data_IF_450262667453
#
_entry.id   IF_450262667453
#
_cell.length_a   1.000
_cell.length_b   1.000
_cell.length_c   1.000
_cell.angle_alpha   90.00
_cell.angle_beta   90.00
_cell.angle_gamma   90.00
#
_symmetry.space_group_name_H-M   'P 1'
#
loop_
_entity.id
_entity.type
_entity.pdbx_description
1 polymer ?
#
# COMPACT_ATOMS: atom_id res chain seq x y z
N UNK A 1 -9.17 -7.30 0.02
CA UNK A 1 -8.25 -6.48 -1.12
C UNK A 1 -6.95 -6.07 -0.22
N UNK A 2 -6.11 -5.93 -1.17
CA UNK A 2 -4.41 -6.09 -0.59
C UNK A 2 -4.27 -4.14 -0.62
N UNK A 3 -3.37 -4.19 0.27
CA UNK A 3 -2.83 -2.63 0.94
C UNK A 3 -2.31 -2.22 -0.38
N UNK A 4 -1.22 -3.15 -2.00
CA UNK A 4 -0.56 -2.34 -2.87
C UNK A 4 -1.73 -2.01 -3.78
N UNK A 5 -3.29 -2.97 -3.87
CA UNK A 5 -3.91 -2.70 -4.90
C UNK A 5 -4.88 -1.17 -4.45
N UNK A 6 -4.98 -0.96 -3.19
CA UNK A 6 -5.58 0.31 -2.50
C UNK A 6 -4.23 1.65 -3.13
N UNK A 7 -3.22 1.39 -3.07
CA UNK A 7 -2.45 2.24 -3.34
C UNK A 7 -2.11 2.87 -4.39
N UNK A 8 -2.23 1.64 -5.28
CA UNK A 8 -2.11 1.69 -6.74
C UNK A 8 -3.52 2.47 -7.16
N UNK A 9 -4.61 1.84 -7.04
CA UNK A 9 -6.15 2.07 -6.57
C UNK A 9 -6.18 4.05 -6.65
N UNK A 10 -5.60 4.49 -5.69
CA UNK A 10 -5.81 5.78 -5.32
C UNK A 10 -4.71 6.98 -6.20
N UNK A 11 -3.60 5.93 -7.27
CA UNK A 11 -2.32 6.60 -7.39
C UNK A 11 -1.36 6.70 -6.88
N UNK A 12 -0.94 6.30 -5.72
CA UNK A 12 0.00 6.92 -5.10
C UNK A 12 0.91 6.28 -5.48
N UNK A 13 1.45 4.47 -5.98
CA UNK A 13 2.21 4.25 -6.87
C UNK A 13 1.32 3.43 -8.57
N UNK A 14 2.58 3.53 -8.85
CA UNK A 14 2.22 2.68 -9.56
C UNK A 14 2.28 1.00 -9.77
N UNK A 15 1.40 0.23 -10.76
CA UNK A 15 1.76 -1.44 -10.87
C UNK A 15 2.88 -1.18 -11.41
N UNK A 16 4.05 -0.73 -11.60
CA UNK A 16 5.50 -1.42 -11.58
C UNK A 16 6.48 -1.38 -10.58
N UNK A 17 5.91 0.04 -9.78
CA UNK A 17 6.25 0.49 -8.34
C UNK A 17 5.93 -0.59 -7.49
N UNK A 18 4.47 -1.10 -7.57
CA UNK A 18 4.01 -2.58 -6.68
C UNK A 18 5.18 -3.60 -6.90
N UNK A 19 5.06 -4.39 -7.87
CA UNK A 19 5.83 -5.53 -8.36
C UNK A 19 7.65 -5.37 -7.83
N UNK A 20 7.96 -4.20 -8.00
CA UNK A 20 9.37 -4.07 -7.63
C UNK A 20 9.33 -3.95 -5.97
N UNK A 21 8.18 -3.37 -5.16
CA UNK A 21 8.15 -3.30 -3.84
C UNK A 21 8.10 -4.55 -3.19
N UNK A 22 7.09 -5.84 -4.27
CA UNK A 22 7.02 -6.87 -3.79
C UNK A 22 7.95 -7.31 -3.59
N UNK A 23 8.97 -7.32 -5.04
CA UNK A 23 10.91 -8.02 -4.93
C UNK A 23 11.19 -7.73 -3.53
N UNK A 24 11.40 -6.49 -3.23
CA UNK A 24 12.26 -6.37 -2.31
C UNK A 24 11.69 -6.77 -0.85
N UNK A 25 10.66 -6.35 -0.71
CA UNK A 25 10.01 -6.85 0.65
C UNK A 25 10.09 -8.54 0.74
N UNK A 26 10.67 -9.22 -0.11
CA UNK A 26 10.30 -10.53 -0.15
C UNK A 26 12.60 -10.47 0.76
N UNK A 27 12.88 -10.19 0.42
CA UNK A 27 14.01 -10.02 0.79
C UNK A 27 14.38 -9.43 2.18
N UNK A 28 13.98 -8.20 2.21
CA UNK A 28 13.71 -6.92 3.30
C UNK A 28 13.20 -7.35 4.41
N UNK A 29 12.24 -8.47 4.60
CA UNK A 29 11.37 -8.63 5.78
C UNK A 29 10.21 -7.47 6.56
N UNK A 30 10.79 -6.06 5.58
CA UNK A 30 9.80 -4.98 5.57
C UNK A 30 8.03 -5.34 5.44
N UNK A 31 7.30 -4.77 5.80
CA UNK A 31 6.26 -4.99 5.54
C UNK A 31 6.09 -3.53 4.15
N UNK A 32 5.36 -4.15 2.89
CA UNK A 32 5.26 -3.52 1.86
C UNK A 32 4.72 -1.79 2.30
N UNK A 33 3.99 -1.54 3.06
CA UNK A 33 3.61 -0.12 3.48
C UNK A 33 4.39 0.49 3.60
N UNK A 34 5.55 0.06 4.51
CA UNK A 34 6.87 0.30 5.37
C UNK A 34 7.70 0.71 4.55
N UNK A 35 8.09 0.05 3.36
CA UNK A 35 9.08 -0.20 2.45
C UNK A 35 8.69 1.06 1.51
N UNK A 36 7.57 1.47 0.94
CA UNK A 36 7.06 2.39 0.31
C UNK A 36 7.11 3.35 0.96
N UNK A 37 7.08 3.95 1.93
CA UNK A 37 7.61 5.00 3.13
C UNK A 37 8.77 5.20 2.87
N UNK A 38 9.90 4.27 3.50
CA UNK A 38 11.12 4.29 3.44
C UNK A 38 11.56 4.70 2.13
N UNK A 39 11.18 4.39 0.84
CA UNK A 39 12.14 4.73 -0.64
C UNK A 39 11.15 5.77 -0.67
N UNK A 40 10.35 6.81 0.19
CA UNK A 40 10.16 7.67 -0.14
C UNK A 40 8.76 8.09 -1.66
N UNK A 41 8.11 6.75 -1.94
CA UNK A 41 7.04 6.86 -2.58
C UNK A 41 5.75 7.48 -2.59
N UNK A 42 5.21 6.87 -1.19
CA UNK A 42 4.55 7.30 -0.55
C UNK A 42 4.42 7.95 0.78
N UNK A 43 3.94 8.94 1.40
CA UNK A 43 4.02 9.66 2.86
C UNK A 43 3.27 8.54 3.48
N UNK A 44 4.17 8.78 4.89
CA UNK A 44 2.94 7.70 6.20
C UNK A 44 1.44 8.54 6.26
N UNK A 45 1.36 9.69 5.78
CA UNK A 45 -0.21 9.78 5.91
C UNK A 45 -1.08 8.79 4.79
N UNK A 46 -0.33 8.77 3.76
CA UNK A 46 -1.05 8.05 2.73
C UNK A 46 -1.37 6.62 2.93
N UNK A 47 0.08 5.67 3.34
CA UNK A 47 -0.17 4.72 3.99
C UNK A 47 -1.16 4.73 4.90
N UNK A 48 -1.32 5.33 5.91
CA UNK A 48 -2.63 5.46 7.10
C UNK A 48 -3.62 5.36 6.82
N UNK A 49 -4.20 6.42 5.49
CA UNK A 49 -5.27 6.31 5.55
C UNK A 49 -5.66 4.89 4.22
N UNK A 50 -4.46 4.25 3.66
CA UNK A 50 -4.60 3.52 2.72
C UNK A 50 -5.06 2.23 3.70
N UNK A 51 -4.32 1.90 4.80
CA UNK A 51 -4.79 1.18 5.96
C UNK A 51 -6.45 1.24 6.41
N UNK A 52 -6.55 2.40 6.92
CA UNK A 52 -8.16 2.64 7.12
C UNK A 52 -9.29 2.40 6.12
N UNK A 53 -9.17 2.37 4.70
CA UNK A 53 -9.68 1.89 3.79
C UNK A 53 -9.38 -0.04 3.83
N UNK A 54 -8.41 -0.32 3.72
CA UNK A 54 -8.36 -1.51 4.27
C UNK A 54 -8.90 -2.23 4.80
N UNK A 55 -9.36 -1.33 6.12
CA UNK A 55 -9.64 -2.36 7.05
C UNK A 55 -11.35 -1.76 7.33
N UNK A 56 -12.01 -1.12 6.42
CA UNK A 56 -13.04 -0.38 6.37
C UNK A 56 -14.00 -1.70 5.27
N UNK A 57 -13.22 -2.09 4.61
CA UNK A 57 -13.42 -2.74 3.35
C UNK A 57 -13.43 -4.26 3.78
N UNK A 58 -12.67 -5.16 4.58
CA UNK A 58 -12.44 -5.98 5.51
C UNK A 58 -13.84 -6.01 5.85
N UNK A 59 -14.03 -5.35 6.62
CA UNK A 59 -15.65 -4.77 7.70
C UNK A 59 -16.68 -4.71 6.75
N UNK A 60 -16.42 -4.57 5.33
CA UNK A 60 -17.86 -4.93 4.35
C UNK A 60 -18.31 -3.10 4.72
N UNK A 61 -17.92 -2.43 5.18
CA UNK A 61 -18.29 -0.79 5.91
C UNK A 61 -17.72 0.23 4.33
N UNK A 62 -16.83 0.02 3.49
CA UNK A 62 -16.39 0.55 2.70
C UNK A 62 -17.50 0.74 1.42
N UNK A 63 -18.01 1.70 0.58
CA UNK A 63 -19.39 1.78 -0.03
C UNK A 63 -18.34 2.61 -1.47
N UNK A 64 -17.94 2.08 -2.28
CA UNK A 64 -17.34 2.47 -3.26
C UNK A 64 -18.06 3.53 -4.87
#
# INVERSE_FOLDING_TARGET
MKIGEILVRRGLISSIQLEQAITVQGVCHLKLGELLVTEGWIQTTDLEQALLEQKWRQKGLWID
#
